data_IF_816150801025
#
_entry.id   IF_816150801025
#
_cell.length_a   1.000
_cell.length_b   1.000
_cell.length_c   1.000
_cell.angle_alpha   90.00
_cell.angle_beta   90.00
_cell.angle_gamma   90.00
#
_symmetry.space_group_name_H-M   'P 1'
#
loop_
_entity.id
_entity.type
_entity.pdbx_description
1 polymer ?
#
# COMPACT_ATOMS: atom_id res chain seq x y z
N UNK A 1 43.76 20.05 15.33
CA UNK A 1 43.08 21.52 15.39
C UNK A 1 41.57 21.61 16.59
N UNK A 2 41.96 21.45 17.92
CA UNK A 2 41.45 22.01 19.00
C UNK A 2 41.10 23.10 19.15
N UNK A 3 39.72 23.41 18.72
CA UNK A 3 39.13 24.68 18.41
C UNK A 3 38.59 24.67 19.87
N UNK A 4 39.08 25.59 20.52
CA UNK A 4 38.25 26.34 21.89
C UNK A 4 37.14 27.01 21.88
N UNK A 5 36.12 26.45 22.47
CA UNK A 5 34.99 27.06 22.33
C UNK A 5 34.42 27.52 23.30
N UNK A 6 33.96 28.65 23.92
CA UNK A 6 33.45 29.64 24.35
C UNK A 6 32.17 29.78 24.85
N UNK A 7 31.59 29.41 26.23
CA UNK A 7 30.70 29.02 26.76
C UNK A 7 29.94 29.92 27.51
N UNK A 8 28.98 30.76 27.30
CA UNK A 8 28.50 31.64 27.82
C UNK A 8 27.10 31.12 28.53
N UNK A 9 27.11 31.50 29.75
CA UNK A 9 25.64 31.06 30.19
C UNK A 9 24.86 31.80 31.39
N UNK A 10 23.90 32.30 30.70
CA UNK A 10 23.39 33.05 31.07
C UNK A 10 22.44 32.52 32.28
N UNK A 11 22.40 32.59 33.22
CA UNK A 11 21.65 31.50 34.33
C UNK A 11 19.97 32.87 34.81
N UNK A 12 18.79 32.93 33.96
CA UNK A 12 17.61 32.80 34.31
C UNK A 12 16.97 32.05 35.56
N UNK A 13 17.14 32.55 36.68
CA UNK A 13 17.40 32.00 37.77
C UNK A 13 16.12 32.67 38.51
N UNK A 14 15.87 33.81 38.04
CA UNK A 14 14.90 35.27 38.88
C UNK A 14 13.85 35.28 38.00
N UNK A 15 13.59 34.80 36.95
CA UNK A 15 12.39 34.66 36.03
C UNK A 15 11.75 33.70 36.05
N UNK A 16 10.36 34.42 36.55
CA UNK A 16 8.77 33.05 36.75
C UNK A 16 8.96 32.62 34.96
N UNK A 17 8.90 31.25 35.02
CA UNK A 17 8.58 30.65 33.50
C UNK A 17 7.58 31.02 33.18
N UNK A 18 7.55 31.96 32.06
CA UNK A 18 5.95 32.17 31.29
C UNK A 18 5.53 30.91 30.09
N UNK A 19 4.85 29.77 30.45
CA UNK A 19 4.31 28.90 29.25
C UNK A 19 3.93 29.69 27.58
N UNK A 20 4.94 29.65 27.30
CA UNK A 20 4.21 30.00 25.63
C UNK A 20 2.71 29.66 25.48
N UNK A 21 1.86 30.86 25.23
CA UNK A 21 0.46 30.41 24.96
C UNK A 21 0.50 29.96 23.46
N UNK A 22 -0.34 28.17 23.71
CA UNK A 22 -0.47 27.09 22.66
C UNK A 22 -1.31 27.84 21.51
N UNK A 23 -0.53 27.71 20.40
CA UNK A 23 -1.61 28.06 19.36
C UNK A 23 -2.47 27.07 19.30
N UNK A 24 -3.91 28.18 18.93
CA UNK A 24 -5.01 27.43 18.46
C UNK A 24 -4.80 26.72 16.96
N UNK A 25 -5.16 25.08 16.78
CA UNK A 25 -5.01 24.48 15.70
C UNK A 25 -6.71 23.99 15.82
N UNK A 26 -7.57 24.68 14.91
CA UNK A 26 -8.89 24.01 14.55
C UNK A 26 -8.89 22.73 13.62
N UNK A 27 -10.06 22.68 13.75
CA UNK A 27 -10.49 21.03 13.15
C UNK A 27 -8.94 19.39 13.55
N UNK A 28 -8.72 19.73 14.77
CA UNK A 28 -8.18 18.55 15.16
C UNK A 28 -8.62 17.10 15.37
N UNK A 29 -8.19 16.21 15.24
CA UNK A 29 -8.85 14.69 15.06
C UNK A 29 -8.38 14.24 13.67
N UNK A 30 -8.54 12.38 14.34
CA UNK A 30 -8.60 11.18 13.26
C UNK A 30 -9.77 11.51 12.52
N UNK A 31 -9.55 11.75 11.00
CA UNK A 31 -11.45 11.78 10.24
C UNK A 31 -11.17 10.56 9.88
N UNK A 32 -12.50 9.92 10.18
CA UNK A 32 -13.07 8.85 9.21
C UNK A 32 -13.58 8.41 8.24
N UNK A 33 -13.05 7.98 6.50
CA UNK A 33 -13.56 7.95 5.16
C UNK A 33 -14.55 7.14 5.48
N UNK A 34 -15.74 7.77 5.16
CA UNK A 34 -17.12 6.78 4.36
C UNK A 34 -16.45 6.32 3.36
N UNK A 35 -16.46 4.74 3.47
CA UNK A 35 -15.81 3.90 2.47
C UNK A 35 -14.89 2.81 2.99
N UNK A 36 -14.00 2.91 4.23
CA UNK A 36 -13.36 1.96 5.14
C UNK A 36 -14.22 0.76 5.42
N UNK A 37 -14.25 -0.16 5.25
CA UNK A 37 -14.87 -1.17 6.02
C UNK A 37 -14.61 -1.21 7.56
N UNK A 38 -15.97 -1.18 8.08
CA UNK A 38 -16.05 -0.72 9.32
C UNK A 38 -15.31 -1.59 10.22
N UNK A 39 -14.52 -0.80 11.67
CA UNK A 39 -13.50 -1.36 12.79
C UNK A 39 -14.82 -2.33 13.54
N UNK A 40 -14.68 -3.19 13.76
CA UNK A 40 -15.80 -3.75 13.91
C UNK A 40 -15.64 -3.55 15.89
N UNK A 41 -16.88 -3.42 16.97
CA UNK A 41 -16.59 -2.72 18.20
C UNK A 41 -15.43 -3.26 18.79
N UNK A 42 -14.84 -2.14 18.98
CA UNK A 42 -13.28 -2.02 20.20
C UNK A 42 -13.88 -2.56 21.30
N UNK A 43 -13.51 -3.40 22.46
CA UNK A 43 -13.51 -3.86 23.54
C UNK A 43 -13.11 -2.38 24.09
N UNK A 44 -13.38 -1.17 25.23
CA UNK A 44 -12.65 -0.29 25.71
C UNK A 44 -11.54 -0.61 26.67
N UNK A 45 -10.79 -0.22 26.41
CA UNK A 45 -9.96 0.49 27.77
C UNK A 45 -8.64 1.38 27.32
N UNK A 46 -8.27 2.46 27.61
CA UNK A 46 -6.61 2.68 27.93
C UNK A 46 -6.11 3.74 27.24
N UNK A 47 -6.33 5.28 27.44
CA UNK A 47 -5.15 5.97 27.49
C UNK A 47 -3.76 5.36 27.30
N UNK A 48 -3.12 5.76 26.23
CA UNK A 48 -1.40 6.41 26.74
C UNK A 48 -0.97 6.94 25.63
N UNK A 49 -0.78 8.50 25.53
CA UNK A 49 0.08 9.43 25.40
C UNK A 49 1.08 9.37 24.89
N UNK A 50 1.64 8.88 23.19
CA UNK A 50 3.49 9.22 23.00
C UNK A 50 2.95 10.39 21.85
N UNK A 51 3.87 11.61 21.95
CA UNK A 51 4.12 12.08 20.66
C UNK A 51 5.09 11.47 20.01
N UNK A 52 5.37 11.53 18.83
CA UNK A 52 6.70 11.27 17.97
C UNK A 52 6.52 12.39 16.26
N UNK A 53 7.04 13.14 16.10
CA UNK A 53 7.08 14.43 15.02
C UNK A 53 7.59 13.97 13.96
N UNK A 54 7.45 13.71 12.83
CA UNK A 54 7.88 13.80 11.82
C UNK A 54 9.23 14.26 11.46
N UNK A 55 10.12 13.84 10.59
CA UNK A 55 10.26 14.21 9.26
C UNK A 55 10.43 13.57 8.05
N UNK A 56 9.80 13.68 7.03
CA UNK A 56 9.45 13.27 5.68
C UNK A 56 10.51 12.67 5.03
N UNK A 57 10.86 11.57 5.53
CA UNK A 57 12.14 11.33 4.36
C UNK A 57 11.79 10.14 3.55
N UNK A 58 11.31 10.57 2.02
CA UNK A 58 10.99 10.20 1.06
C UNK A 58 12.02 8.59 1.15
N UNK A 59 11.58 7.46 1.93
CA UNK A 59 12.05 6.24 1.59
C UNK A 59 10.83 5.63 1.25
N UNK A 60 11.13 5.53 -1.03
CA UNK A 60 11.14 4.37 -1.31
C UNK A 60 11.01 3.04 -0.85
N UNK A 61 9.09 3.23 -0.37
CA UNK A 61 9.04 1.56 0.26
C UNK A 61 9.10 1.16 -0.70
N UNK A 62 10.02 0.78 -1.02
CA UNK A 62 9.86 -0.64 -2.08
C UNK A 62 9.79 -1.91 -0.87
N UNK A 63 8.26 -1.68 -0.86
CA UNK A 63 7.24 -3.37 -0.07
C UNK A 63 8.39 -4.10 -0.88
N UNK A 64 9.24 -5.10 -0.75
CA UNK A 64 9.84 -6.43 -1.58
C UNK A 64 8.42 -7.06 -0.69
N UNK A 65 7.19 -6.80 -1.59
CA UNK A 65 6.01 -7.91 -1.75
C UNK A 65 6.78 -9.40 -2.32
N UNK A 66 6.70 -10.47 -1.27
CA UNK A 66 7.12 -12.10 -1.66
C UNK A 66 6.92 -11.98 -2.74
N UNK A 67 8.11 -11.81 -3.39
CA UNK A 67 7.76 -12.12 -4.64
C UNK A 67 7.63 -13.64 -5.41
N UNK A 68 6.42 -14.56 -4.78
CA UNK A 68 5.79 -15.17 -5.74
C UNK A 68 5.90 -14.66 -7.28
N UNK A 69 7.18 -14.80 -7.51
CA UNK A 69 7.56 -14.92 -9.30
C UNK A 69 6.68 -15.64 -9.84
N UNK A 70 6.14 -15.39 -11.11
CA UNK A 70 5.28 -16.54 -12.27
C UNK A 70 6.62 -16.94 -13.17
N UNK A 71 6.75 -18.48 -13.15
CA UNK A 71 7.49 -18.64 -14.09
C UNK A 71 7.20 -17.99 -15.51
N UNK A 72 8.54 -17.15 -15.57
CA UNK A 72 8.02 -16.30 -16.97
C UNK A 72 9.24 -16.90 -18.41
N UNK A 73 8.62 -17.10 -19.03
CA UNK A 73 9.98 -17.52 -20.08
C UNK A 73 10.64 -15.95 -20.72
N UNK A 74 12.33 -16.11 -20.94
CA UNK A 74 12.61 -15.08 -21.15
C UNK A 74 13.02 -14.41 -23.30
N UNK A 75 12.08 -15.72 -23.30
CA UNK A 75 12.41 -15.45 -25.31
C UNK A 75 11.22 -15.15 -25.57
N UNK A 76 10.12 -15.56 -24.48
CA UNK A 76 8.69 -14.66 -25.30
C UNK A 76 8.70 -13.52 -24.95
N UNK A 77 7.61 -12.93 -25.65
CA UNK A 77 7.54 -11.68 -25.18
C UNK A 77 6.46 -11.93 -23.90
N UNK A 78 7.12 -10.87 -23.26
CA UNK A 78 6.23 -11.02 -21.55
C UNK A 78 5.48 -9.07 -21.44
N UNK A 79 4.32 -9.51 -20.56
CA UNK A 79 4.10 -8.16 -20.04
C UNK A 79 4.10 -8.01 -18.85
N UNK A 80 3.98 -6.68 -18.23
CA UNK A 80 3.88 -6.83 -16.35
C UNK A 80 2.83 -5.99 -16.53
N UNK A 81 2.13 -6.77 -15.04
CA UNK A 81 0.84 -6.50 -14.53
C UNK A 81 1.31 -6.67 -13.11
N UNK A 82 0.49 -5.22 -12.70
CA UNK A 82 -0.13 -4.66 -11.12
C UNK A 82 -1.29 -5.06 -10.60
N UNK A 83 -1.11 -6.01 -9.67
CA UNK A 83 -2.73 -6.52 -8.45
C UNK A 83 -2.60 -5.64 -7.97
N UNK A 84 -3.83 -5.18 -7.84
CA UNK A 84 -4.13 -4.28 -6.67
C UNK A 84 -5.19 -5.36 -5.81
N UNK A 85 -4.69 -5.73 -4.38
CA UNK A 85 -5.66 -6.86 -3.70
C UNK A 85 -6.46 -6.10 -2.59
N UNK A 86 -7.65 -6.88 -2.41
CA UNK A 86 -8.77 -5.97 -1.53
C UNK A 86 -8.14 -5.74 0.27
N UNK A 87 -6.94 -6.25 0.60
CA UNK A 87 -6.64 -6.12 1.80
C UNK A 87 -5.87 -4.75 1.34
N UNK A 88 -5.73 -3.56 0.25
CA UNK A 88 -4.87 -2.68 -0.01
C UNK A 88 -3.16 -2.80 -0.55
N UNK A 89 -2.54 -4.11 -0.82
CA UNK A 89 -1.74 -4.25 -1.08
C UNK A 89 -1.44 -4.39 -2.51
N UNK A 90 -0.39 -4.47 -3.01
CA UNK A 90 -0.18 -4.48 -4.58
C UNK A 90 0.70 -5.50 -4.94
N UNK A 91 0.45 -6.29 -5.56
CA UNK A 91 1.71 -7.34 -6.10
C UNK A 91 2.07 -7.05 -8.07
N UNK A 92 3.35 -6.86 -7.89
CA UNK A 92 3.74 -7.09 -9.32
C UNK A 92 4.45 -8.21 -10.03
N UNK A 93 3.82 -8.48 -10.98
CA UNK A 93 4.69 -9.10 -11.73
C UNK A 93 4.93 -9.73 -13.20
N UNK A 94 5.65 -10.48 -14.09
CA UNK A 94 5.69 -10.41 -15.42
C UNK A 94 4.67 -11.62 -15.53
N UNK A 95 4.71 -11.16 -17.05
CA UNK A 95 3.58 -12.57 -17.37
C UNK A 95 3.90 -12.72 -19.01
N UNK A 96 4.53 -13.90 -19.31
CA UNK A 96 4.21 -14.06 -20.57
C UNK A 96 2.64 -14.11 -21.45
N UNK A 97 2.95 -13.65 -22.80
CA UNK A 97 1.48 -12.74 -23.55
C UNK A 97 0.48 -14.26 -23.33
N UNK A 98 1.50 -15.57 -23.62
CA UNK A 98 0.53 -16.95 -23.65
C UNK A 98 -0.09 -17.10 -22.79
N UNK A 99 0.16 -16.65 -20.98
CA UNK A 99 -0.76 -17.22 -20.05
C UNK A 99 -2.28 -16.43 -20.15
N UNK A 100 -3.04 -17.21 -19.17
CA UNK A 100 -4.45 -17.01 -19.35
C UNK A 100 -4.68 -16.10 -17.79
N UNK A 101 -6.02 -15.56 -18.03
CA UNK A 101 -6.58 -15.19 -16.51
C UNK A 101 -6.46 -15.90 -15.28
N UNK A 102 -6.75 -17.19 -15.62
CA UNK A 102 -6.73 -18.20 -14.81
C UNK A 102 -5.05 -18.07 -13.79
N UNK A 103 -4.13 -17.90 -14.49
CA UNK A 103 -2.61 -18.17 -14.26
C UNK A 103 -3.01 -16.76 -13.51
N UNK A 104 -3.44 -16.12 -13.97
CA UNK A 104 -3.23 -14.59 -12.79
C UNK A 104 -4.16 -14.86 -10.99
N UNK A 105 -5.19 -15.96 -11.55
CA UNK A 105 -6.09 -16.08 -10.45
C UNK A 105 -4.94 -16.81 -9.34
N UNK A 106 -4.53 -17.59 -9.83
CA UNK A 106 -3.33 -19.21 -9.25
C UNK A 106 -2.53 -18.09 -8.56
N UNK A 107 -1.84 -17.22 -9.61
CA UNK A 107 -1.12 -16.17 -8.77
C UNK A 107 -1.02 -15.16 -7.51
N UNK A 108 -2.38 -14.87 -7.60
CA UNK A 108 -3.21 -14.39 -6.21
C UNK A 108 -3.62 -14.77 -5.50
N UNK A 109 -3.99 -16.09 -5.66
CA UNK A 109 -3.99 -17.30 -4.29
C UNK A 109 -2.81 -17.37 -3.80
N UNK A 110 -1.92 -18.03 -4.59
CA UNK A 110 -0.31 -18.20 -3.66
C UNK A 110 0.20 -17.58 -3.25
N UNK A 111 -0.01 -16.12 -3.75
CA UNK A 111 0.73 -14.61 -3.22
C UNK A 111 -0.26 -14.47 -2.06
N UNK A 112 -1.40 -14.46 -1.38
CA UNK A 112 -2.29 -13.84 -0.56
C UNK A 112 -3.42 -15.13 -0.26
N UNK A 113 -2.95 -15.58 1.31
CA UNK A 113 -4.04 -16.55 1.83
C UNK A 113 -5.44 -15.93 2.10
N UNK A 114 -5.75 -15.05 2.18
CA UNK A 114 -7.18 -13.77 2.09
C UNK A 114 -7.36 -13.87 0.75
N UNK A 115 -7.31 -14.12 -0.48
CA UNK A 115 -7.80 -14.48 -1.54
C UNK A 115 -8.01 -15.39 -1.53
N UNK A 116 -7.17 -16.49 -1.11
CA UNK A 116 -7.19 -18.05 -1.16
C UNK A 116 -8.82 -18.17 -0.42
N UNK A 117 -9.00 -17.88 0.58
CA UNK A 117 -10.29 -18.28 1.22
C UNK A 117 -10.91 -17.88 1.19
N UNK A 118 -11.30 -16.59 0.17
CA UNK A 118 -12.80 -15.65 0.00
C UNK A 118 -13.01 -15.54 -1.15
N UNK A 119 -14.19 -15.71 -1.77
CA UNK A 119 -14.42 -15.31 -3.24
C UNK A 119 -14.09 -14.38 -3.77
N UNK A 120 -13.85 -13.98 -4.92
CA UNK A 120 -13.62 -12.61 -5.21
C UNK A 120 -13.54 -12.42 -6.91
N UNK A 121 -13.34 -11.11 -7.67
CA UNK A 121 -13.32 -11.18 -8.93
C UNK A 121 -12.14 -9.69 -9.13
N UNK A 122 -11.37 -10.65 -10.58
CA UNK A 122 -10.11 -9.56 -11.18
C UNK A 122 -10.98 -8.44 -11.70
N UNK A 123 -10.64 -6.88 -12.23
CA UNK A 123 -11.25 -6.28 -13.24
C UNK A 123 -10.09 -5.29 -13.47
N UNK A 124 -10.21 -4.68 -14.74
CA UNK A 124 -9.36 -3.94 -15.32
C UNK A 124 -9.53 -2.63 -14.92
N UNK A 125 -8.55 -1.60 -15.06
CA UNK A 125 -8.65 -0.02 -14.04
C UNK A 125 -9.37 0.97 -15.62
N UNK A 126 -9.34 0.14 -16.87
CA UNK A 126 -9.86 1.10 -17.60
C UNK A 126 -9.46 0.54 -19.00
N UNK A 127 -11.08 0.35 -19.85
CA UNK A 127 -12.34 0.20 -19.59
C UNK A 127 -12.24 -0.63 -18.21
N UNK A 128 -12.69 -0.23 -17.44
CA UNK A 128 -13.65 -1.37 -16.32
C UNK A 128 -14.42 -2.21 -16.74
N UNK A 129 -14.00 -3.87 -16.72
CA UNK A 129 -14.11 -4.89 -17.09
C UNK A 129 -13.69 -6.07 -16.57
N UNK A 130 -15.07 -6.75 -16.18
CA UNK A 130 -14.63 -7.89 -15.21
C UNK A 130 -13.97 -8.88 -16.33
N UNK A 131 -13.20 -9.70 -15.57
CA UNK A 131 -12.26 -10.55 -15.86
C UNK A 131 -13.06 -12.21 -15.44
N UNK A 132 -13.96 -12.67 -15.98
CA UNK A 132 -14.83 -13.66 -15.49
C UNK A 132 -14.40 -15.02 -16.08
N UNK A 133 -14.08 -14.67 -17.37
CA UNK A 133 -13.48 -15.71 -18.26
C UNK A 133 -11.70 -15.92 -18.12
N UNK A 134 -11.77 -17.17 -16.92
CA UNK A 134 -10.43 -17.67 -16.71
C UNK A 134 -9.26 -18.55 -18.21
N UNK A 135 -10.10 -18.84 -18.95
CA UNK A 135 -9.44 -19.24 -20.27
C UNK A 135 -8.78 -18.02 -20.89
N UNK A 136 -9.24 -17.19 -21.11
CA UNK A 136 -8.61 -15.82 -21.84
C UNK A 136 -7.21 -15.47 -21.70
N UNK A 137 -6.54 -15.51 -23.20
CA UNK A 137 -5.33 -15.64 -23.05
C UNK A 137 -4.61 -13.69 -22.81
N UNK A 138 -4.07 -13.71 -21.78
CA UNK A 138 -3.35 -12.03 -21.71
C UNK A 138 -3.18 -11.35 -22.65
N UNK A 139 -2.21 -11.93 -24.13
CA UNK A 139 -1.63 -11.39 -24.97
C UNK A 139 -2.89 -11.05 -26.26
N UNK A 140 -4.14 -11.59 -26.10
CA UNK A 140 -5.26 -11.16 -26.88
C UNK A 140 -6.31 -9.88 -26.28
N UNK A 141 -5.69 -9.60 -24.98
CA UNK A 141 -6.27 -8.55 -24.84
C UNK A 141 -5.84 -7.45 -24.62
N UNK A 142 -6.75 -6.76 -25.10
CA UNK A 142 -6.15 -5.28 -25.68
C UNK A 142 -5.63 -4.27 -24.57
N UNK A 143 -6.00 -4.64 -23.48
CA UNK A 143 -6.08 -4.05 -22.12
C UNK A 143 -5.03 -4.76 -21.18
N UNK A 144 -4.01 -5.33 -21.56
CA UNK A 144 -2.87 -5.92 -21.04
C UNK A 144 -1.78 -5.80 -22.35
N UNK A 145 -2.52 -5.45 -23.32
CA UNK A 145 -1.31 -5.95 -24.81
C UNK A 145 0.39 -4.70 -24.09
N UNK A 146 0.14 -3.40 -23.84
CA UNK A 146 1.24 -2.47 -22.74
C UNK A 146 1.58 -2.95 -21.32
N UNK A 147 0.94 -3.98 -20.81
CA UNK A 147 0.64 -3.78 -19.13
C UNK A 147 -0.33 -3.66 -18.97
N UNK A 148 -0.89 -3.57 -17.86
CA UNK A 148 -2.08 -2.93 -17.13
C UNK A 148 -2.21 -3.08 -15.64
N UNK A 149 -3.38 -2.29 -15.03
CA UNK A 149 -3.48 -2.92 -13.31
C UNK A 149 -4.33 -3.65 -13.40
N UNK A 150 -4.51 -4.88 -12.37
CA UNK A 150 -6.05 -5.03 -12.20
C UNK A 150 -6.30 -5.12 -10.47
N UNK A 151 -7.60 -4.83 -10.43
CA UNK A 151 -8.01 -4.81 -8.95
C UNK A 151 -8.57 -5.66 -8.79
N UNK A 152 -8.82 -6.02 -7.59
CA UNK A 152 -9.09 -7.51 -6.78
C UNK A 152 -10.64 -6.44 -6.06
N UNK A 153 -11.65 -7.05 -6.55
CA UNK A 153 -13.04 -7.12 -5.99
C UNK A 153 -13.59 -8.55 -4.99
N UNK A 154 -13.83 -8.27 -4.14
CA UNK A 154 -14.36 -9.30 -3.03
C UNK A 154 -15.83 -9.02 -3.60
N UNK A 155 -16.49 -10.42 -3.76
CA UNK A 155 -17.54 -10.97 -3.96
C UNK A 155 -18.24 -11.56 -2.86
#
# INVERSE_FOLDING_TARGET
PDQEVDLNLTPHKEENYVKPKSQYKPFGGSGQRLGSPTPGPAPASSSSTTTSRQPAAAASASSASSSTEMPVDQEAPTVQLQIRLGDGTQLRSRFNTTHTVGDVYEFVNRASAASAQRSYSLMTTFPSKELSDKAQVLGEMADFKRGGVVVQKWT
#
